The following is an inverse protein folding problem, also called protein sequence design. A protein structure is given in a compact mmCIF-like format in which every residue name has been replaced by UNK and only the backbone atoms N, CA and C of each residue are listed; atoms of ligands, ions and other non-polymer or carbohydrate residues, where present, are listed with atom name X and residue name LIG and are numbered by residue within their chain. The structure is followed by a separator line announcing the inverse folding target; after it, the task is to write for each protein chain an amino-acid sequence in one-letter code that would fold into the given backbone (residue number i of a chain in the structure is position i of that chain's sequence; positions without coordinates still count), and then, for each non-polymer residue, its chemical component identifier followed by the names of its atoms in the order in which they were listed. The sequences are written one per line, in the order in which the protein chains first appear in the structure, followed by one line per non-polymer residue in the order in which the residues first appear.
data_IF_649396471327
#
_entry.id   IF_649396471327
#
_cell.length_a   1.000
_cell.length_b   1.000
_cell.length_c   1.000
_cell.angle_alpha   90.00
_cell.angle_beta   90.00
_cell.angle_gamma   90.00
#
_symmetry.space_group_name_H-M   'P 1'
#
loop_
_entity.id
_entity.type
_entity.pdbx_description
1 polymer ?
#
# COMPACT_ATOMS: atom_id res chain seq x y z
N UNK A 1 2.78 11.52 -3.63
CA UNK A 1 4.20 11.36 -4.59
C UNK A 1 4.72 11.17 -5.50
N UNK A 2 5.21 10.61 -6.86
CA UNK A 2 5.74 9.52 -7.69
C UNK A 2 5.36 8.35 -7.09
N UNK A 3 4.76 7.13 -7.95
CA UNK A 3 4.54 5.80 -7.98
C UNK A 3 5.66 5.19 -7.40
N UNK A 4 7.25 5.25 -8.43
CA UNK A 4 8.07 4.77 -8.28
C UNK A 4 9.38 5.57 -6.51
N UNK A 5 8.55 6.58 -6.12
CA UNK A 5 9.61 6.89 -4.99
C UNK A 5 8.94 6.45 -3.24
N UNK A 6 7.20 5.94 -3.88
CA UNK A 6 7.01 4.96 -2.83
C UNK A 6 7.24 3.42 -2.84
N UNK A 7 8.01 2.74 -3.63
CA UNK A 7 8.35 1.44 -3.90
C UNK A 7 9.51 1.23 -2.51
N UNK A 8 9.14 -0.29 -1.98
CA UNK A 8 9.66 -0.57 -0.69
C UNK A 8 10.43 -1.92 -1.04
N UNK A 9 11.37 -2.20 -0.08
CA UNK A 9 11.48 -3.46 0.41
C UNK A 9 11.48 -3.75 2.26
N UNK A 10 11.16 -5.03 2.55
CA UNK A 10 10.72 -5.12 3.56
C UNK A 10 11.80 -5.51 4.58
N UNK A 11 12.53 -5.62 5.93
CA UNK A 11 12.91 -6.08 6.36
C UNK A 11 12.94 -7.76 6.86
N UNK A 12 13.66 -7.73 7.12
CA UNK A 12 13.20 -9.88 7.22
C UNK A 12 12.72 -10.10 6.22
N UNK A 13 12.18 -9.93 4.95
CA UNK A 13 11.48 -10.47 3.70
C UNK A 13 12.18 -11.46 3.17
N UNK A 14 11.69 -12.91 2.60
CA UNK A 14 12.31 -13.27 1.88
C UNK A 14 12.76 -12.62 0.33
N UNK A 15 13.87 -12.92 -0.14
CA UNK A 15 14.17 -12.47 -1.23
C UNK A 15 14.13 -12.71 -2.29
N UNK A 16 13.03 -13.67 -2.35
CA UNK A 16 12.30 -14.77 -3.60
C UNK A 16 10.73 -13.91 -3.98
N UNK A 17 10.57 -12.68 -3.66
CA UNK A 17 9.10 -11.97 -3.51
C UNK A 17 9.24 -11.62 -5.07
N UNK A 18 8.11 -11.74 -5.98
CA UNK A 18 7.83 -11.43 -7.11
C UNK A 18 7.15 -10.57 -7.68
N UNK A 19 6.77 -9.84 -6.51
CA UNK A 19 5.72 -8.68 -6.58
C UNK A 19 6.76 -7.80 -6.34
N UNK A 20 5.95 -6.01 -6.72
CA UNK A 20 6.31 -4.92 -6.16
C UNK A 20 5.23 -4.82 -5.28
N UNK A 21 6.02 -3.72 -4.24
CA UNK A 21 5.14 -3.52 -3.16
C UNK A 21 5.71 -1.90 -3.20
N UNK A 22 4.73 -1.02 -2.91
CA UNK A 22 4.55 0.20 -2.32
C UNK A 22 4.01 0.98 -1.42
N UNK A 23 4.95 1.79 -0.43
CA UNK A 23 3.67 2.07 0.85
C UNK A 23 4.50 4.00 0.57
N UNK A 24 3.35 4.75 1.40
CA UNK A 24 3.30 5.76 0.76
C UNK A 24 1.88 6.56 1.41
N UNK A 25 1.65 7.79 1.11
CA UNK A 25 0.50 8.79 2.01
C UNK A 25 -0.36 9.54 0.67
N UNK A 26 -1.11 9.37 0.90
CA UNK A 26 -2.37 10.22 -0.06
C UNK A 26 -2.56 11.39 0.21
N UNK A 27 -3.05 12.10 -0.26
CA UNK A 27 -3.26 13.36 0.83
C UNK A 27 -5.01 13.69 0.49
N UNK A 28 -5.53 13.75 1.12
CA UNK A 28 -7.17 13.56 1.28
C UNK A 28 -7.95 14.62 1.23
N UNK A 29 -7.20 15.45 2.18
CA UNK A 29 -7.70 17.01 2.31
C UNK A 29 -6.58 17.51 2.56
N UNK A 30 -6.23 19.08 1.32
CA UNK A 30 -5.43 19.46 0.78
C UNK A 30 -5.60 20.74 2.07
N UNK A 31 -6.84 21.27 2.39
CA UNK A 31 -6.72 22.39 3.20
C UNK A 31 -6.36 22.13 4.87
N UNK A 32 -6.85 20.72 5.30
CA UNK A 32 -6.72 20.57 6.42
C UNK A 32 -5.53 19.68 6.76
N UNK A 33 -4.60 19.59 5.78
CA UNK A 33 -3.64 18.47 5.57
C UNK A 33 -3.47 17.33 5.70
N UNK A 34 -4.91 16.58 5.68
CA UNK A 34 -5.31 15.08 5.65
C UNK A 34 -4.52 14.22 5.05
N UNK A 35 -4.06 12.95 5.33
CA UNK A 35 -3.04 12.21 4.43
C UNK A 35 -3.44 10.86 5.11
N UNK A 36 -3.99 9.75 4.22
CA UNK A 36 -4.18 8.22 4.28
C UNK A 36 -2.91 7.58 3.90
N UNK A 37 -2.16 6.63 5.19
CA UNK A 37 -0.96 5.87 4.62
C UNK A 37 -1.65 4.66 3.71
N UNK A 38 -0.77 4.12 2.93
CA UNK A 38 -1.64 3.00 2.14
C UNK A 38 -0.52 2.17 2.30
N UNK A 39 -0.43 1.06 1.78
CA UNK A 39 0.32 -0.56 1.13
C UNK A 39 -0.15 -1.11 0.20
N UNK A 40 0.51 -0.85 -0.89
CA UNK A 40 -0.05 -1.49 -2.09
C UNK A 40 0.73 -2.61 -2.42
N UNK A 41 0.46 -4.08 -2.75
CA UNK A 41 1.00 -4.88 -3.56
C UNK A 41 0.49 -5.25 -4.56
N UNK A 42 1.59 -5.51 -6.31
CA UNK A 42 0.94 -5.68 -7.17
C UNK A 42 0.73 -7.41 -7.20
N UNK A 43 -0.09 -7.83 -8.56
CA UNK A 43 0.04 -9.23 -8.94
C UNK A 43 0.90 -9.56 -8.84
N UNK A 44 1.31 -10.76 -8.67
CA UNK A 44 2.71 -11.58 -9.02
C UNK A 44 2.67 -11.77 -10.57
N UNK A 45 1.13 -12.10 -10.98
CA UNK A 45 1.57 -12.29 -12.65
C UNK A 45 0.85 -11.04 -13.53
N UNK A 46 1.40 -10.94 -14.64
CA UNK A 46 0.79 -9.83 -15.10
C UNK A 46 -0.03 -8.53 -14.58
N UNK A 47 0.70 -7.98 -13.73
CA UNK A 47 0.37 -7.11 -12.90
C UNK A 47 -0.65 -5.88 -13.69
N UNK A 48 -0.06 -5.21 -14.79
CA UNK A 48 -0.95 -4.81 -15.64
C UNK A 48 -2.20 -5.06 -16.57
N UNK A 49 -2.67 -5.97 -16.75
CA UNK A 49 -4.13 -6.80 -16.70
C UNK A 49 -5.20 -7.50 -15.68
N UNK A 50 -4.27 -7.39 -14.33
CA UNK A 50 -5.63 -7.66 -13.19
C UNK A 50 -6.00 -6.33 -12.75
N UNK A 51 -7.19 -6.37 -11.89
CA UNK A 51 -8.27 -5.55 -11.22
C UNK A 51 -7.56 -5.30 -10.42
N UNK A 52 -7.75 -3.63 -10.13
CA UNK A 52 -7.48 -3.02 -8.32
C UNK A 52 -8.19 -3.65 -7.12
N UNK A 53 -8.02 -4.15 -6.33
CA UNK A 53 -8.88 -4.12 -4.89
C UNK A 53 -7.96 -3.82 -3.93
N UNK A 54 -9.43 -2.99 -2.94
CA UNK A 54 -9.31 -1.89 -2.27
C UNK A 54 -9.55 -3.23 -0.93
N UNK A 55 -8.80 -3.12 -0.03
CA UNK A 55 -9.43 -3.89 1.57
C UNK A 55 -8.84 -2.63 2.33
N UNK A 56 -10.48 -2.24 3.36
CA UNK A 56 -10.73 -1.72 4.27
C UNK A 56 -10.86 -2.82 5.67
N UNK A 57 -10.20 -2.88 6.56
CA UNK A 57 -10.69 -3.15 8.16
C UNK A 57 -11.57 -2.00 8.45
N UNK A 58 -12.58 -3.21 8.89
CA UNK A 58 -13.78 -2.01 10.11
C UNK A 58 -13.05 -1.91 11.67
N UNK A 59 -14.14 -1.79 12.42
CA UNK A 59 -14.01 -1.69 13.85
C UNK A 59 -14.65 0.10 13.97
N UNK A 60 -13.97 1.04 15.17
CA UNK A 60 -13.42 2.34 14.65
C UNK A 60 -12.15 2.41 14.87
N UNK A 61 -11.33 2.67 13.87
CA UNK A 61 -10.05 2.85 14.34
C UNK A 61 -9.00 1.77 14.36
N UNK A 62 -9.30 0.72 13.70
CA UNK A 62 -8.49 -0.42 13.37
C UNK A 62 -7.55 -0.14 12.19
N UNK A 63 -5.99 -0.22 12.45
CA UNK A 63 -5.59 -0.23 10.76
C UNK A 63 -5.73 -1.05 9.67
N UNK A 64 -6.32 -1.24 8.52
CA UNK A 64 -5.76 -1.91 7.59
C UNK A 64 -4.42 -2.83 7.40
N UNK A 65 -3.59 -2.76 8.01
CA UNK A 65 -2.29 -2.87 7.57
C UNK A 65 -1.59 -3.41 9.13
N UNK A 66 -1.88 -2.81 10.31
CA UNK A 66 -1.52 -3.48 11.40
C UNK A 66 -2.35 -3.81 11.91
N UNK A 67 -2.12 -5.48 12.72
CA UNK A 67 -2.92 -5.74 13.70
C UNK A 67 -2.23 -5.26 15.32
N UNK A 68 -2.90 -4.78 16.45
CA UNK A 68 -2.04 -4.57 17.47
C UNK A 68 -0.98 -4.75 17.78
#
# INVERSE_FOLDING_TARGET
GSEEADKVTLPDQPDDVKFNQFAGYITVDVIQQRKLFYYFVEAVEEPASKPVVLWLNGGPGCSSVKLW
#
